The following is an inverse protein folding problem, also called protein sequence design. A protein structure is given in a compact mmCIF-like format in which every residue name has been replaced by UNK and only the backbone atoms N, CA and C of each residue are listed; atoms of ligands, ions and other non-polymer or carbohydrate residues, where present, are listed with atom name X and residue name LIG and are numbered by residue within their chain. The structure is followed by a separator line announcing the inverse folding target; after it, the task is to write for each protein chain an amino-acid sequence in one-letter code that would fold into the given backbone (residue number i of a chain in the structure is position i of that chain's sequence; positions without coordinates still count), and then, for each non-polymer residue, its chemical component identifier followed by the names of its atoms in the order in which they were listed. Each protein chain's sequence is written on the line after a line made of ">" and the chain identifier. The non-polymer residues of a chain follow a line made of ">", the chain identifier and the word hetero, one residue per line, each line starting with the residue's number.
data_IF_528110906818
#
_entry.id   IF_528110906818
#
_cell.length_a   1.000
_cell.length_b   1.000
_cell.length_c   1.000
_cell.angle_alpha   90.00
_cell.angle_beta   90.00
_cell.angle_gamma   90.00
#
_symmetry.space_group_name_H-M   'P 1'
#
loop_
_entity.id
_entity.type
_entity.pdbx_description
1 polymer ?
#
# COMPACT_ATOMS: atom_id res chain seq x y z
N UNK A 1 -30.05 -1.68 7.81
CA UNK A 1 -30.41 -0.48 6.86
C UNK A 1 -29.31 0.46 7.52
N UNK A 2 -29.81 1.35 8.42
CA UNK A 2 -28.94 2.37 8.78
C UNK A 2 -27.13 1.97 9.32
N UNK A 3 -27.51 0.99 10.37
CA UNK A 3 -26.55 -0.21 11.16
C UNK A 3 -25.23 -0.56 9.49
N UNK A 4 -26.07 -1.03 8.17
CA UNK A 4 -25.33 -1.54 7.43
C UNK A 4 -24.42 -0.14 6.59
N UNK A 5 -24.75 0.24 6.64
CA UNK A 5 -24.52 1.55 6.08
C UNK A 5 -23.55 2.06 6.80
N UNK A 6 -23.24 1.98 8.06
CA UNK A 6 -22.55 2.73 8.98
C UNK A 6 -21.44 1.80 9.07
N UNK A 7 -21.52 0.47 9.08
CA UNK A 7 -20.49 -0.43 9.17
C UNK A 7 -19.26 -0.32 7.68
N UNK A 8 -20.32 -0.48 6.62
CA UNK A 8 -20.12 0.00 5.20
C UNK A 8 -19.03 0.92 4.93
N UNK A 9 -19.58 2.00 5.60
CA UNK A 9 -18.91 3.46 5.62
C UNK A 9 -17.17 3.24 6.60
N UNK A 10 -17.34 3.23 7.72
CA UNK A 10 -16.39 2.76 8.36
C UNK A 10 -15.66 2.06 7.89
N UNK A 11 -15.48 1.30 6.93
CA UNK A 11 -14.71 0.06 6.41
C UNK A 11 -14.29 0.62 5.28
N UNK A 12 -15.14 1.52 4.49
CA UNK A 12 -14.22 1.91 3.18
C UNK A 12 -13.26 2.85 3.63
N UNK A 13 -13.61 3.80 4.75
CA UNK A 13 -12.68 4.94 5.76
C UNK A 13 -11.38 4.47 6.03
N UNK A 14 -11.53 2.90 6.81
CA UNK A 14 -10.06 2.36 7.35
C UNK A 14 -9.52 1.53 6.44
N UNK A 15 -10.13 1.27 5.13
CA UNK A 15 -9.69 0.65 3.80
C UNK A 15 -8.35 1.87 3.14
N UNK A 16 -9.40 3.05 2.76
CA UNK A 16 -8.36 3.92 2.52
C UNK A 16 -7.37 4.83 2.82
N UNK A 17 -7.70 4.62 4.17
CA UNK A 17 -6.52 4.91 5.30
C UNK A 17 -5.40 3.96 5.67
N UNK A 18 -5.68 2.72 5.59
CA UNK A 18 -4.61 1.67 5.32
C UNK A 18 -3.90 1.84 4.04
N UNK A 19 -4.47 1.48 2.92
CA UNK A 19 -3.82 1.92 1.45
C UNK A 19 -2.70 3.55 1.67
N UNK A 20 -3.81 4.60 2.20
CA UNK A 20 -2.68 5.92 2.37
C UNK A 20 -1.70 5.62 2.99
N UNK A 21 -1.53 5.30 4.05
CA UNK A 21 -0.38 4.64 5.15
C UNK A 21 0.41 3.91 4.10
N UNK A 22 0.42 3.00 3.99
CA UNK A 22 0.85 2.04 3.22
C UNK A 22 1.88 2.48 1.98
N UNK A 23 0.65 3.85 1.46
CA UNK A 23 1.30 4.64 0.41
C UNK A 23 2.49 5.32 0.64
N UNK A 24 2.54 6.36 1.59
CA UNK A 24 3.06 6.75 2.47
C UNK A 24 4.50 6.64 3.30
N UNK A 25 4.07 4.88 3.65
CA UNK A 25 5.74 4.57 4.07
C UNK A 25 6.42 4.32 2.78
N UNK A 26 6.20 3.88 1.95
CA UNK A 26 6.18 2.69 0.34
C UNK A 26 7.08 4.25 -0.20
N UNK A 27 6.76 5.34 -0.50
CA UNK A 27 6.93 6.11 -1.76
C UNK A 27 7.22 7.15 -1.17
N UNK A 28 6.73 7.60 0.13
CA UNK A 28 7.17 9.10 0.97
C UNK A 28 8.64 8.95 1.62
N UNK A 29 9.84 10.18 2.14
CA UNK A 29 10.59 10.19 2.60
C UNK A 29 10.80 11.33 3.46
N UNK A 30 9.40 11.73 3.94
CA UNK A 30 9.85 13.12 4.97
C UNK A 30 9.12 12.54 5.93
N UNK A 31 8.92 13.15 7.02
CA UNK A 31 8.57 12.94 8.59
C UNK A 31 6.68 11.66 8.60
N UNK A 32 6.19 11.98 7.38
CA UNK A 32 4.97 11.71 7.62
C UNK A 32 5.34 9.90 6.85
N UNK A 33 6.16 9.60 6.10
CA UNK A 33 6.62 8.21 5.59
C UNK A 33 7.00 7.29 6.90
N UNK A 34 8.26 8.19 7.66
CA UNK A 34 8.54 7.71 8.75
C UNK A 34 8.00 7.36 9.88
N UNK A 35 6.18 8.23 10.26
CA UNK A 35 5.91 8.28 11.12
C UNK A 35 4.76 6.75 10.51
N UNK A 36 4.29 6.62 9.24
CA UNK A 36 3.79 5.86 8.56
C UNK A 36 4.26 4.06 8.55
N UNK A 37 5.65 4.13 8.69
CA UNK A 37 6.32 3.03 8.79
C UNK A 37 6.68 2.18 10.30
N UNK A 38 7.01 3.43 10.64
CA UNK A 38 6.83 3.37 12.12
C UNK A 38 5.58 2.95 12.70
N UNK A 39 4.38 3.14 12.77
CA UNK A 39 2.86 2.99 12.74
C UNK A 39 2.98 0.97 12.07
N UNK A 40 3.28 1.16 11.14
CA UNK A 40 3.18 -0.27 10.38
C UNK A 40 4.32 -1.14 10.87
N UNK A 41 5.52 -0.99 11.18
CA UNK A 41 6.20 -1.89 11.68
C UNK A 41 5.98 -2.10 13.16
N UNK A 42 5.58 -0.95 14.09
CA UNK A 42 5.58 -1.17 15.49
C UNK A 42 3.90 -1.96 16.07
N UNK A 43 3.08 -1.24 15.14
CA UNK A 43 1.60 -1.59 15.89
C UNK A 43 1.41 -2.65 14.96
N UNK A 44 1.70 -3.12 13.71
CA UNK A 44 0.91 -4.24 13.10
C UNK A 44 2.30 -5.30 12.58
N UNK A 45 3.22 -5.32 12.76
CA UNK A 45 4.07 -6.20 12.66
C UNK A 45 4.07 -7.90 13.02
N UNK A 46 3.49 -8.06 11.33
CA UNK A 46 3.23 -10.08 11.43
C UNK A 46 4.22 -10.01 10.54
N UNK A 47 5.78 -9.65 10.58
CA UNK A 47 6.78 -10.46 9.91
C UNK A 47 7.32 -9.83 8.78
N UNK A 48 8.35 -9.85 8.08
CA UNK A 48 9.49 -9.30 7.37
C UNK A 48 8.79 -8.63 5.81
N UNK A 49 7.53 -9.52 5.72
CA UNK A 49 6.54 -8.67 4.18
C UNK A 49 4.99 -8.15 4.70
N UNK A 50 5.09 -7.59 6.11
CA UNK A 50 3.71 -6.68 6.78
C UNK A 50 3.85 -5.64 5.85
N UNK A 51 4.82 -4.76 5.88
CA UNK A 51 4.54 -3.20 4.82
C UNK A 51 4.37 -3.43 3.71
N UNK A 52 5.02 -4.76 2.76
CA UNK A 52 5.37 -5.00 1.74
C UNK A 52 4.30 -5.33 0.92
N UNK A 53 3.38 -6.49 1.59
CA UNK A 53 2.16 -6.97 1.08
C UNK A 53 0.92 -7.34 2.12
N UNK A 54 1.33 -7.48 3.85
CA UNK A 54 -0.02 -7.79 4.51
C UNK A 54 -0.99 -6.21 4.28
N UNK A 55 -0.40 -5.09 4.40
CA UNK A 55 -0.54 -3.78 4.83
C UNK A 55 -2.02 -3.50 3.36
N UNK A 56 -1.23 -3.41 2.59
CA UNK A 56 -2.45 -3.00 1.10
C UNK A 56 -3.30 -3.97 0.79
N UNK A 57 -2.75 -5.31 1.31
CA UNK A 57 -3.87 -6.50 1.39
C UNK A 57 -5.29 -6.31 2.46
N UNK A 58 -4.72 -6.14 3.37
CA UNK A 58 -5.51 -5.52 4.73
C UNK A 58 -6.34 -4.25 4.21
N UNK A 59 -5.86 -2.97 3.69
CA UNK A 59 -6.60 -1.96 3.11
C UNK A 59 -7.28 -2.18 2.40
N UNK A 60 -6.85 -3.41 0.98
CA UNK A 60 -7.90 -3.44 -0.60
C UNK A 60 -9.23 -4.49 0.43
N UNK A 61 -8.95 -4.95 1.37
CA UNK A 61 -9.80 -6.41 2.18
C UNK A 61 -11.14 -5.12 2.63
N UNK A 62 -10.67 -4.21 3.48
CA UNK A 62 -11.81 -3.27 4.25
C UNK A 62 -12.47 -2.17 3.13
N UNK A 63 -11.70 -2.04 2.07
CA UNK A 63 -12.44 -0.77 0.99
C UNK A 63 -13.86 -2.00 0.16
N UNK A 64 -12.40 -2.70 -0.38
CA UNK A 64 -13.77 -4.09 -1.05
C UNK A 64 -14.82 -4.47 -0.42
N UNK A 65 -14.74 -4.97 0.94
CA UNK A 65 -15.69 -5.37 1.57
C UNK A 65 -16.83 -4.22 2.09
N UNK A 66 -15.98 -3.63 2.23
CA UNK A 66 -16.92 -2.14 3.02
C UNK A 66 -17.79 -1.92 1.54
N UNK A 67 -17.30 -2.05 0.05
CA UNK A 67 -18.33 -1.58 -0.60
C UNK A 67 -19.59 -2.48 -1.57
N UNK A 68 -18.75 -4.19 -0.46
CA UNK A 68 -19.63 -5.05 -0.67
C UNK A 68 -20.70 -5.21 0.31
N UNK A 69 -20.44 -4.67 1.63
CA UNK A 69 -21.23 -4.38 2.53
C UNK A 69 -22.46 -3.41 2.47
N UNK A 70 -22.12 -2.60 1.24
CA UNK A 70 -22.62 -1.35 0.92
C UNK A 70 -23.96 -1.70 -0.34
N UNK A 71 -23.88 -2.97 -1.15
CA UNK A 71 -24.19 -3.30 -2.43
C UNK A 71 -25.79 -3.93 -2.17
N UNK A 72 -26.11 -4.70 -0.39
CA UNK A 72 -27.33 -4.85 -0.12
C UNK A 72 -28.62 -3.58 -0.06
N UNK A 73 -27.92 -2.79 0.94
CA UNK A 73 -28.61 -0.99 1.08
C UNK A 73 -28.66 -0.30 0.10
N UNK A 74 -27.98 -0.65 -0.95
CA UNK A 74 -28.23 0.36 -1.99
C UNK A 74 -29.08 -0.52 -3.63
N UNK A 75 -29.57 -1.43 -3.13
CA UNK A 75 -30.45 -2.41 -4.14
C UNK A 75 -29.93 -3.19 -5.05
N UNK A 76 -28.44 -3.42 -4.69
CA UNK A 76 -27.44 -4.17 -5.73
C UNK A 76 -28.41 -5.79 -5.71
N UNK A 77 -28.88 -6.10 -6.63
CA UNK A 77 -29.68 -7.64 -6.64
C UNK A 77 -28.23 -8.75 -6.50
N UNK A 78 -28.88 -9.68 -5.46
CA UNK A 78 -27.90 -10.94 -4.90
C UNK A 78 -27.33 -11.50 -6.03
N UNK A 79 -27.61 -11.87 -7.33
CA UNK A 79 -26.99 -12.19 -8.33
C UNK A 79 -26.51 -11.40 -9.22
N UNK A 80 -26.26 -9.92 -9.00
CA UNK A 80 -25.65 -8.67 -9.64
C UNK A 80 -23.93 -8.87 -10.20
N UNK A 81 -23.87 -8.99 -11.23
CA UNK A 81 -22.16 -8.84 -11.54
C UNK A 81 -21.88 -7.95 -10.72
N UNK A 82 -22.17 -6.58 -9.90
CA UNK A 82 -21.70 -6.06 -9.23
C UNK A 82 -20.80 -6.29 -8.03
N UNK A 83 -21.60 -7.19 -7.17
CA UNK A 83 -21.50 -8.42 -6.02
C UNK A 83 -20.23 -9.02 -6.50
N UNK A 84 -20.33 -9.66 -7.72
CA UNK A 84 -18.50 -10.19 -8.15
C UNK A 84 -17.30 -9.00 -8.30
N UNK A 85 -17.76 -7.97 -8.70
CA UNK A 85 -16.58 -7.40 -8.48
C UNK A 85 -15.87 -6.53 -7.37
N UNK A 86 -17.19 -6.25 -6.13
CA UNK A 86 -16.41 -6.49 -5.29
C UNK A 86 -15.60 -7.24 -4.16
N UNK A 87 -16.28 -8.42 -4.58
CA UNK A 87 -16.09 -10.20 -3.60
C UNK A 87 -15.25 -10.74 -4.44
N UNK A 88 -14.92 -10.64 -5.09
CA UNK A 88 -13.55 -11.58 -5.82
C UNK A 88 -11.96 -10.67 -5.09
N UNK A 89 -12.36 -9.59 -5.54
CA UNK A 89 -11.23 -8.72 -4.51
C UNK A 89 -11.04 -8.58 -3.18
N UNK A 90 -12.03 -8.53 -2.36
CA UNK A 90 -12.31 -9.06 -0.98
C UNK A 90 -11.45 -10.18 -0.73
N UNK A 91 -11.70 -11.28 -1.51
CA UNK A 91 -11.39 -12.37 -1.31
C UNK A 91 -9.99 -12.65 -1.68
N UNK A 92 -9.61 -12.20 -3.06
CA UNK A 92 -8.06 -12.37 -3.29
C UNK A 92 -7.41 -11.61 -2.56
N UNK A 93 -7.77 -10.39 -1.92
CA UNK A 93 -6.89 -9.70 -0.84
C UNK A 93 -6.95 -10.52 0.53
N UNK A 94 -7.65 -10.80 1.30
CA UNK A 94 -7.91 -11.85 2.42
C UNK A 94 -6.75 -13.23 1.67
N UNK A 95 -6.40 -14.19 1.22
CA UNK A 95 -5.62 -14.16 0.76
C UNK A 95 -4.40 -13.82 0.37
N UNK A 96 -3.79 -12.51 -0.39
CA UNK A 96 -2.62 -12.44 0.15
C UNK A 96 -2.83 -11.81 1.45
N UNK A 97 -3.15 -11.74 2.09
CA UNK A 97 -3.13 -10.76 3.76
C UNK A 97 -2.44 -11.78 4.30
N UNK A 98 -3.21 -13.79 4.29
CA UNK A 98 -2.46 -14.84 4.54
C UNK A 98 -1.68 -15.24 3.87
N UNK A 99 -1.47 -15.10 2.51
CA UNK A 99 0.05 -15.70 1.99
C UNK A 99 1.28 -14.89 2.24
N UNK A 100 0.81 -13.86 2.23
CA UNK A 100 1.89 -12.39 3.11
C UNK A 100 2.29 -12.93 4.66
N UNK A 101 1.66 -13.73 5.38
CA UNK A 101 2.16 -14.15 7.01
C UNK A 101 3.46 -15.27 6.63
N UNK A 102 3.34 -15.70 4.91
CA UNK A 102 4.45 -16.71 5.09
C UNK A 102 5.36 -16.04 4.88
N UNK A 103 6.89 -16.78 5.71
CA UNK A 103 8.39 -15.51 5.42
C UNK A 103 9.05 -15.58 3.74
N UNK A 104 8.34 -15.64 3.02
CA UNK A 104 9.31 -15.21 1.57
C UNK A 104 9.62 -14.27 1.55
N UNK A 105 11.01 -14.63 0.85
CA UNK A 105 11.83 -13.49 0.01
C UNK A 105 11.24 -12.84 -0.76
N UNK A 106 10.91 -11.25 -0.59
CA UNK A 106 10.01 -11.03 -1.89
C UNK A 106 11.26 -10.15 -3.05
N UNK A 107 11.11 -9.78 -3.86
CA UNK A 107 11.98 -8.60 -4.56
C UNK A 107 12.13 -7.32 -4.02
N UNK A 108 13.41 -7.17 -4.40
CA UNK A 108 14.13 -5.91 -3.68
C UNK A 108 12.95 -4.61 -3.48
N UNK A 109 12.43 -4.15 -4.97
CA UNK A 109 11.27 -3.29 -4.89
C UNK A 109 10.45 -3.00 -4.04
N UNK A 110 9.70 -4.07 -3.09
CA UNK A 110 8.74 -4.40 -2.25
C UNK A 110 9.22 -3.79 -0.97
N UNK A 111 10.31 -3.16 -0.94
CA UNK A 111 10.87 -3.17 0.26
C UNK A 111 11.16 -1.21 0.52
N UNK A 112 10.62 -0.93 1.14
CA UNK A 112 10.94 0.23 1.39
C UNK A 112 12.45 1.16 1.60
N UNK A 113 13.01 0.11 1.98
CA UNK A 113 14.52 0.86 1.90
C UNK A 113 15.48 0.63 0.70
N UNK A 114 14.82 -0.29 -0.07
CA UNK A 114 15.07 0.02 -2.03
C UNK A 114 15.47 1.17 -2.55
N UNK A 115 13.91 2.02 -2.48
CA UNK A 115 13.72 3.06 -2.67
C UNK A 115 14.66 4.40 -1.94
N UNK A 116 15.28 4.24 -0.47
CA UNK A 116 15.79 4.79 -0.38
C UNK A 116 17.27 5.31 -0.97
N UNK A 117 17.74 4.02 -0.90
CA UNK A 117 18.94 3.57 -1.84
C UNK A 117 19.16 4.04 -2.93
N UNK A 118 18.14 3.84 -3.88
CA UNK A 118 18.13 4.59 -5.40
C UNK A 118 17.88 6.10 -5.07
N UNK A 119 17.34 6.58 -4.13
CA UNK A 119 17.25 8.16 -3.68
C UNK A 119 18.69 9.08 -3.50
N UNK A 120 19.05 7.83 -2.90
CA UNK A 120 20.56 8.33 -2.29
C UNK A 120 21.48 8.33 -3.59
N UNK A 121 21.70 7.14 -4.34
CA UNK A 121 22.39 7.35 -5.81
C UNK A 121 21.81 8.79 -6.27
N UNK A 122 20.46 8.72 -6.81
CA UNK A 122 20.37 10.02 -7.52
C UNK A 122 21.02 10.58 -7.11
N UNK A 123 21.18 11.33 -6.04
CA UNK A 123 21.49 12.51 -5.54
C UNK A 123 23.10 12.51 -5.39
N UNK A 124 23.97 11.33 -5.02
CA UNK A 124 25.34 11.35 -5.37
C UNK A 124 25.46 11.29 -6.81
N UNK A 125 24.23 11.08 -7.93
CA UNK A 125 25.13 11.16 -9.09
C UNK A 125 24.98 12.72 -9.02
N UNK A 126 23.89 13.27 -8.85
CA UNK A 126 23.29 14.70 -9.35
C UNK A 126 24.54 15.68 -8.94
N UNK A 127 25.03 15.46 -7.71
CA UNK A 127 26.23 15.69 -6.87
C UNK A 127 27.68 15.54 -7.66
N UNK A 128 28.07 14.88 -8.08
CA UNK A 128 28.71 14.12 -8.95
C UNK A 128 29.18 14.64 -10.32
N UNK A 129 27.74 15.58 -11.02
CA UNK A 129 27.59 15.51 -12.08
C UNK A 129 27.89 17.37 -11.70
N UNK A 130 27.14 17.47 -10.73
CA UNK A 130 27.25 19.03 -10.41
C UNK A 130 28.85 19.40 -10.63
N UNK A 131 29.35 18.76 -9.65
CA UNK A 131 30.59 18.89 -8.94
C UNK A 131 31.86 18.42 -9.79
N UNK A 132 31.36 17.64 -10.75
CA UNK A 132 32.76 17.11 -11.80
C UNK A 132 32.05 17.41 -13.61
N UNK A 133 30.77 16.92 -13.94
CA UNK A 133 29.67 16.71 -15.05
C UNK A 133 30.63 18.21 -15.85
N UNK A 134 31.13 19.16 -15.01
CA UNK A 134 31.10 20.07 -16.27
C UNK A 134 32.55 20.10 -16.43
N UNK A 135 33.43 19.36 -16.94
CA UNK A 135 34.55 18.98 -17.28
C UNK A 135 34.48 18.63 -18.72
N UNK A 136 33.53 18.33 -19.24
CA UNK A 136 33.55 17.60 -21.15
C UNK A 136 32.95 18.33 -21.65
N UNK A 137 32.40 19.46 -21.73
CA UNK A 137 32.64 20.30 -22.48
C UNK A 137 33.30 21.60 -23.62
N UNK A 138 34.73 20.82 -23.17
CA UNK A 138 35.95 21.61 -23.91
C UNK A 138 36.56 20.81 -24.47
N UNK A 139 36.88 20.69 -25.95
CA UNK A 139 37.70 20.29 -27.02
C UNK A 139 36.94 19.17 -28.08
N UNK A 140 36.40 19.32 -29.13
CA UNK A 140 37.20 19.39 -30.09
C UNK A 140 36.52 20.40 -31.02
#
# INVERSE_FOLDING_TARGET
>A
MGEDILFGTISILLGVFAIAAWWFAMFSGGDWGEAAREMLSGAFSLGRNTIAVIEPAVGLFFLFGGLLGLADPFGVDGDSPIRFLFGIPTMVSLVVAVLGLIPVRLPGPMYPEWHEERRWLRAEQADWEARYGSRDGGEK
#
